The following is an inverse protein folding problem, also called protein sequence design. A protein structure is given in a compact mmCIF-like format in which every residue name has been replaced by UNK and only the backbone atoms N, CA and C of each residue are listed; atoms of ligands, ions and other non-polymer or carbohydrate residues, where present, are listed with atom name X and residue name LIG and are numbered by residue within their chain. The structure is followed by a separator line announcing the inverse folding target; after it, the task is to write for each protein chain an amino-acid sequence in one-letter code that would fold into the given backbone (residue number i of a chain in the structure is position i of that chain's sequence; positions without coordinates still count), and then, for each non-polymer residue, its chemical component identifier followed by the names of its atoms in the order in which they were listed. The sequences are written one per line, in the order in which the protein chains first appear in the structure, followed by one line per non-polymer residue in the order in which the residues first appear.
data_IF_484949087384
#
_entry.id   IF_484949087384
#
_cell.length_a   1.000
_cell.length_b   1.000
_cell.length_c   1.000
_cell.angle_alpha   90.00
_cell.angle_beta   90.00
_cell.angle_gamma   90.00
#
_symmetry.space_group_name_H-M   'P 1'
#
loop_
_entity.id
_entity.type
_entity.pdbx_description
1 polymer ?
#
# COMPACT_ATOMS: atom_id res chain seq x y z
N UNK A 1 -1.41 9.87 -12.19
CA UNK A 1 -1.99 8.97 -11.49
C UNK A 1 -1.24 7.47 -11.37
N UNK A 2 -0.45 7.38 -11.99
CA UNK A 2 1.38 6.73 -12.20
C UNK A 2 1.98 6.31 -11.32
N UNK A 3 2.90 7.67 -11.44
CA UNK A 3 3.82 7.96 -10.97
C UNK A 3 4.12 7.78 -9.03
N UNK A 4 2.38 7.71 -8.77
CA UNK A 4 2.47 7.89 -7.03
C UNK A 4 1.72 6.17 -7.10
N UNK A 5 1.53 5.50 -8.10
CA UNK A 5 0.96 4.05 -7.55
C UNK A 5 2.83 3.75 -7.71
N UNK A 6 3.72 3.80 -8.60
CA UNK A 6 4.95 3.15 -8.89
C UNK A 6 5.69 3.68 -7.88
N UNK A 7 5.69 4.94 -6.88
CA UNK A 7 6.48 5.06 -5.92
C UNK A 7 6.01 3.86 -4.41
N UNK A 8 4.89 3.46 -3.97
CA UNK A 8 4.01 2.95 -3.76
C UNK A 8 4.79 1.64 -3.62
N UNK A 9 4.25 0.99 -5.11
CA UNK A 9 5.14 -0.32 -5.29
C UNK A 9 6.37 -0.66 -5.46
N UNK A 10 7.43 0.86 -5.32
CA UNK A 10 8.76 0.39 -5.24
C UNK A 10 9.22 0.21 -3.66
N UNK A 11 7.91 1.11 -3.16
CA UNK A 11 8.43 1.21 -1.12
C UNK A 11 8.00 0.08 -0.53
N UNK A 12 7.12 -1.08 -1.75
CA UNK A 12 6.38 -2.43 -1.44
C UNK A 12 7.59 -3.67 -1.37
N UNK A 13 7.68 -2.96 -2.81
CA UNK A 13 9.19 -4.20 -3.32
C UNK A 13 10.47 -3.71 -1.84
N UNK A 14 10.86 -2.73 -2.03
CA UNK A 14 12.19 -2.65 -1.02
C UNK A 14 12.25 -2.94 0.16
N UNK A 15 10.58 -2.54 0.65
CA UNK A 15 10.34 -2.42 2.27
C UNK A 15 9.83 -3.82 2.92
N UNK A 16 9.06 -4.95 2.01
CA UNK A 16 8.35 -5.63 2.20
C UNK A 16 9.11 -6.80 1.24
N UNK A 17 8.95 -6.96 0.11
CA UNK A 17 8.92 -8.41 -1.05
C UNK A 17 10.12 -8.79 -0.70
N UNK A 18 11.33 -7.47 -0.80
CA UNK A 18 12.63 -8.13 -1.13
C UNK A 18 13.51 -9.20 0.54
N UNK A 19 12.60 -8.85 1.90
CA UNK A 19 12.71 -9.61 3.03
C UNK A 19 11.90 -10.89 3.16
N UNK A 20 10.77 -10.65 2.55
CA UNK A 20 10.28 -12.16 2.20
C UNK A 20 9.76 -12.74 0.93
N UNK A 21 11.14 -12.55 -0.04
CA UNK A 21 10.94 -12.95 -1.01
C UNK A 21 10.76 -15.07 -1.14
N UNK A 22 11.38 -14.96 -0.11
CA UNK A 22 11.49 -17.32 -0.21
C UNK A 22 10.24 -17.15 0.32
N UNK A 23 9.27 -16.27 0.48
CA UNK A 23 8.19 -17.53 1.56
C UNK A 23 7.10 -17.18 0.14
N UNK A 24 7.24 -16.17 -1.31
CA UNK A 24 6.87 -16.19 -2.53
C UNK A 24 6.76 -17.92 -3.04
N UNK A 25 7.86 -18.33 -3.16
CA UNK A 25 8.35 -19.73 -3.12
C UNK A 25 7.82 -21.18 -2.53
N UNK A 26 8.30 -20.36 -1.21
CA UNK A 26 7.97 -21.65 -0.08
C UNK A 26 6.58 -21.96 0.30
N UNK A 27 6.06 -20.48 0.94
CA UNK A 27 4.51 -21.07 1.83
C UNK A 27 3.59 -19.21 1.13
N UNK A 28 3.30 -19.29 0.19
CA UNK A 28 2.33 -18.00 -0.26
C UNK A 28 1.39 -17.62 0.59
N UNK A 29 0.63 -18.88 1.37
CA UNK A 29 -0.36 -18.60 2.46
C UNK A 29 0.18 -17.53 3.06
N UNK A 30 1.38 -17.93 3.95
CA UNK A 30 2.22 -16.96 4.94
C UNK A 30 2.65 -15.65 4.17
N UNK A 31 2.91 -15.57 3.08
CA UNK A 31 3.62 -14.44 2.44
C UNK A 31 2.36 -13.58 2.36
N UNK A 32 0.65 -14.29 1.81
CA UNK A 32 -0.10 -13.30 1.62
C UNK A 32 -0.82 -12.76 3.03
N UNK A 33 -0.67 -13.41 4.47
CA UNK A 33 -0.77 -13.12 5.55
C UNK A 33 -0.19 -11.98 5.97
N UNK A 34 1.33 -12.06 6.23
CA UNK A 34 2.38 -10.83 6.26
C UNK A 34 2.39 -10.01 5.47
N UNK A 35 1.67 -9.70 4.10
CA UNK A 35 1.86 -9.05 3.29
C UNK A 35 0.29 -8.10 3.98
N UNK A 36 -0.81 -8.76 4.24
CA UNK A 36 -1.83 -8.30 4.67
C UNK A 36 -1.52 -7.42 6.30
N UNK A 37 -0.60 -7.82 7.09
CA UNK A 37 -0.69 -7.42 8.03
C UNK A 37 0.21 -5.71 7.70
N UNK A 38 1.30 -6.27 6.83
CA UNK A 38 2.14 -5.01 6.07
C UNK A 38 1.11 -3.77 5.82
N UNK A 39 0.45 -4.30 5.13
CA UNK A 39 -0.43 -2.92 4.57
C UNK A 39 -1.73 -2.32 5.54
N UNK A 40 -1.70 -3.62 6.37
CA UNK A 40 -2.80 -2.45 7.49
C UNK A 40 -1.91 -1.47 8.39
N UNK A 41 -0.43 -1.87 8.79
CA UNK A 41 0.22 -1.20 9.37
C UNK A 41 0.47 0.16 8.88
N UNK A 42 0.93 0.28 7.52
CA UNK A 42 1.16 0.66 6.38
C UNK A 42 -0.04 1.99 6.32
N UNK A 43 -0.95 1.77 5.94
CA UNK A 43 -2.42 2.40 5.68
C UNK A 43 -2.96 2.80 7.02
N UNK A 44 -2.75 2.29 7.95
CA UNK A 44 -3.90 2.83 9.39
C UNK A 44 -2.39 3.50 10.74
N UNK A 45 -1.46 2.92 10.67
CA UNK A 45 -0.64 3.37 11.87
C UNK A 45 0.74 4.23 11.24
N UNK A 46 1.52 3.99 10.08
CA UNK A 46 2.65 4.53 9.25
C UNK A 46 1.97 6.17 9.12
N UNK A 47 2.80 6.95 9.95
CA UNK A 47 2.71 8.98 9.34
C UNK A 47 3.42 8.65 8.17
N UNK A 48 3.06 9.74 7.51
CA UNK A 48 3.59 10.29 6.36
C UNK A 48 4.33 11.40 6.03
N UNK A 49 5.40 11.83 6.01
CA UNK A 49 5.78 13.13 5.93
C UNK A 49 5.11 13.66 4.68
N UNK A 50 4.72 13.39 3.40
CA UNK A 50 4.02 14.39 2.42
C UNK A 50 2.31 14.35 2.84
N UNK A 51 1.85 13.56 4.02
CA UNK A 51 0.50 13.81 4.35
C UNK A 51 0.15 14.40 5.58
N UNK A 52 1.46 15.56 5.69
CA UNK A 52 1.48 16.48 7.25
C UNK A 52 1.64 15.70 8.20
N UNK A 53 2.18 14.39 8.07
CA UNK A 53 2.53 12.96 9.13
C UNK A 53 1.09 12.41 9.95
N UNK A 54 -0.39 12.87 8.88
CA UNK A 54 -1.60 11.46 8.74
C UNK A 54 -0.99 10.39 7.77
N UNK A 55 -2.00 9.15 8.68
CA UNK A 55 -1.49 7.85 8.04
C UNK A 55 -2.71 8.25 6.48
N UNK A 56 -2.79 7.72 5.49
CA UNK A 56 -3.18 7.14 4.43
C UNK A 56 -4.60 7.26 4.75
N UNK A 57 -4.82 6.37 5.85
CA UNK A 57 -7.08 5.93 6.42
C UNK A 57 -7.25 7.73 6.76
N UNK A 58 -6.33 8.60 7.67
CA UNK A 58 -7.07 9.74 8.47
C UNK A 58 -6.96 10.74 6.88
N UNK A 59 -6.33 10.56 5.97
CA UNK A 59 -6.05 11.56 4.90
C UNK A 59 -7.32 11.65 4.51
N UNK A 60 -7.40 9.88 3.67
CA UNK A 60 -8.80 10.09 2.72
C UNK A 60 -9.74 10.19 4.13
N UNK A 61 -10.07 10.13 5.27
CA UNK A 61 -11.56 10.45 5.69
C UNK A 61 -11.42 11.84 6.24
N UNK A 62 -10.35 12.95 6.24
CA UNK A 62 -10.09 14.14 6.12
C UNK A 62 -10.46 15.10 4.97
N UNK A 63 -10.13 14.28 3.76
CA UNK A 63 -10.68 14.76 2.28
C UNK A 63 -11.76 14.56 2.30
N UNK A 64 -12.83 13.88 2.48
CA UNK A 64 -13.81 13.05 2.19
C UNK A 64 -13.72 12.30 0.85
N UNK A 65 -12.65 12.23 0.32
CA UNK A 65 -12.28 11.40 -0.81
C UNK A 65 -12.88 9.91 -0.63
N UNK A 66 -13.58 9.82 -1.54
CA UNK A 66 -14.52 8.22 -1.92
C UNK A 66 -13.17 7.58 -2.71
N UNK A 67 -12.68 6.04 -2.12
CA UNK A 67 -12.23 5.64 -2.25
C UNK A 67 -12.77 5.00 -3.79
N UNK A 68 -12.58 4.77 -4.92
CA UNK A 68 -12.97 4.39 -5.76
C UNK A 68 -11.90 2.63 -5.85
N UNK A 69 -12.55 1.71 -5.16
CA UNK A 69 -12.71 0.58 -4.92
C UNK A 69 -11.98 -0.38 -6.78
N UNK A 70 -12.53 0.24 -7.50
CA UNK A 70 -12.57 -0.29 -8.67
C UNK A 70 -11.36 0.51 -9.69
N UNK A 71 -10.70 0.21 -10.33
CA UNK A 71 -9.86 0.85 -11.54
C UNK A 71 -11.06 1.71 -12.03
N UNK A 72 -10.49 3.15 -12.30
CA UNK A 72 -11.10 4.17 -13.44
C UNK A 72 -10.99 3.42 -14.74
N UNK A 73 -12.22 3.38 -15.35
CA UNK A 73 -11.82 3.10 -17.21
C UNK A 73 -11.15 3.88 -17.73
N UNK A 74 -9.77 3.68 -18.41
CA UNK A 74 -8.91 4.35 -18.92
C UNK A 74 -9.53 4.67 -20.84
N UNK A 75 -10.21 5.92 -20.94
CA UNK A 75 -10.47 6.17 -22.49
C UNK A 75 -9.13 5.98 -22.98
N UNK A 76 -8.87 5.24 -24.28
CA UNK A 76 -8.11 4.99 -25.11
C UNK A 76 -7.88 6.14 -25.97
#
# INVERSE_FOLDING_TARGET
MNAICERFNRTLREQFIEFNEILLFEDLALFNQKLGEYLVLYNSKRPHKALALMTPVEYILRENKNCNMWWTHTKC
#
